data_IF_521904938168
#
_entry.id   IF_521904938168
#
_cell.length_a   1.000
_cell.length_b   1.000
_cell.length_c   1.000
_cell.angle_alpha   90.00
_cell.angle_beta   90.00
_cell.angle_gamma   90.00
#
_symmetry.space_group_name_H-M   'P 1'
#
loop_
_entity.id
_entity.type
_entity.pdbx_description
1 polymer ?
#
# COMPACT_ATOMS: atom_id res chain seq x y z
N UNK A 1 -15.58 14.86 -67.17
CA UNK A 1 -15.84 13.72 -67.71
C UNK A 1 -15.78 13.34 -69.31
N UNK A 2 -16.02 12.02 -70.04
CA UNK A 2 -16.28 11.97 -71.14
C UNK A 2 -17.45 11.77 -71.67
N UNK A 3 -18.23 11.94 -72.15
CA UNK A 3 -19.09 10.87 -72.78
C UNK A 3 -19.10 10.22 -73.42
N UNK A 4 -20.24 8.98 -72.55
CA UNK A 4 -19.82 7.47 -73.63
C UNK A 4 -20.10 7.46 -75.00
N UNK A 5 -20.90 8.13 -75.47
CA UNK A 5 -21.56 7.89 -77.20
C UNK A 5 -20.69 8.92 -77.87
N UNK A 6 -20.20 10.30 -77.54
CA UNK A 6 -19.41 10.96 -78.47
C UNK A 6 -18.11 11.52 -78.32
N UNK A 7 -17.93 11.12 -77.18
CA UNK A 7 -16.31 10.99 -76.59
C UNK A 7 -15.95 12.00 -76.23
N UNK A 8 -16.75 13.22 -76.62
CA UNK A 8 -16.52 14.74 -75.78
C UNK A 8 -16.52 15.07 -74.62
N UNK A 9 -15.76 16.11 -74.01
CA UNK A 9 -15.95 16.32 -72.36
C UNK A 9 -17.20 16.80 -72.25
N UNK A 10 -18.03 16.11 -70.57
CA UNK A 10 -18.98 16.92 -70.33
C UNK A 10 -18.63 17.10 -68.91
N UNK A 11 -19.80 18.17 -68.43
CA UNK A 11 -19.45 18.36 -66.75
C UNK A 11 -19.89 17.26 -65.96
N UNK A 12 -19.58 16.84 -64.90
CA UNK A 12 -19.86 15.77 -64.26
C UNK A 12 -21.20 15.63 -63.65
N UNK A 13 -21.82 17.19 -63.56
CA UNK A 13 -23.18 17.12 -63.39
C UNK A 13 -24.08 17.54 -64.34
N UNK A 14 -24.06 17.75 -65.36
CA UNK A 14 -24.83 17.54 -66.44
C UNK A 14 -25.35 16.37 -66.66
N UNK A 15 -26.45 16.47 -66.52
CA UNK A 15 -27.48 15.39 -67.09
C UNK A 15 -27.83 14.75 -68.08
N UNK A 16 -27.45 15.59 -68.75
CA UNK A 16 -27.14 15.38 -70.80
C UNK A 16 -26.22 15.91 -71.08
N UNK A 17 -25.81 15.06 -72.43
CA UNK A 17 -24.14 15.46 -73.21
C UNK A 17 -24.68 16.92 -73.66
N UNK A 18 -24.60 18.01 -73.99
CA UNK A 18 -24.52 19.18 -74.58
C UNK A 18 -24.42 18.94 -76.04
N UNK A 19 -23.87 18.59 -76.47
CA UNK A 19 -23.30 18.03 -78.15
C UNK A 19 -23.41 16.74 -78.49
N UNK A 20 -24.33 16.03 -77.93
CA UNK A 20 -25.22 14.95 -78.53
C UNK A 20 -26.64 14.49 -77.65
N UNK A 21 -27.10 14.79 -76.67
CA UNK A 21 -28.40 15.02 -76.06
C UNK A 21 -28.26 13.86 -75.75
N UNK A 22 -26.95 13.02 -75.48
CA UNK A 22 -27.12 11.45 -74.82
C UNK A 22 -27.59 11.68 -72.90
N UNK A 23 -28.21 10.54 -72.02
CA UNK A 23 -27.78 10.97 -70.77
C UNK A 23 -27.01 10.31 -70.05
N UNK A 24 -26.05 11.37 -69.05
CA UNK A 24 -25.03 11.46 -68.17
C UNK A 24 -25.56 10.02 -66.92
N UNK A 25 -25.44 8.83 -67.01
CA UNK A 25 -26.23 7.86 -66.47
C UNK A 25 -25.47 8.19 -64.91
N UNK A 26 -24.60 8.68 -64.78
CA UNK A 26 -23.40 9.07 -63.50
C UNK A 26 -24.18 10.11 -63.06
N UNK A 27 -24.55 11.19 -63.62
CA UNK A 27 -25.21 12.65 -62.87
C UNK A 27 -26.65 12.34 -62.36
N UNK A 28 -27.41 11.68 -63.97
CA UNK A 28 -28.59 11.11 -62.91
C UNK A 28 -29.01 10.35 -61.68
N UNK A 29 -27.98 9.59 -61.60
CA UNK A 29 -27.85 8.51 -60.42
C UNK A 29 -27.42 9.44 -59.11
N UNK A 30 -26.55 10.09 -59.73
CA UNK A 30 -25.63 11.23 -58.58
C UNK A 30 -27.44 12.00 -58.08
N UNK A 31 -28.01 12.56 -58.84
CA UNK A 31 -29.32 13.66 -58.40
C UNK A 31 -30.19 12.69 -57.70
N UNK A 32 -30.51 11.50 -58.48
CA UNK A 32 -31.13 10.47 -57.52
C UNK A 32 -30.62 9.79 -56.12
N UNK A 33 -29.61 9.67 -55.91
CA UNK A 33 -28.86 9.39 -54.75
C UNK A 33 -28.77 10.86 -53.49
N UNK A 34 -28.77 11.83 -54.63
CA UNK A 34 -28.85 13.64 -53.86
C UNK A 34 -30.19 14.05 -53.06
N UNK A 35 -31.12 13.24 -53.50
CA UNK A 35 -32.89 13.22 -53.37
C UNK A 35 -32.82 12.35 -52.24
N UNK A 36 -32.39 11.18 -52.21
CA UNK A 36 -32.26 10.09 -51.27
C UNK A 36 -31.81 10.66 -49.90
N UNK A 37 -30.48 11.07 -50.06
CA UNK A 37 -29.46 11.55 -48.88
C UNK A 37 -30.44 12.90 -48.10
N UNK A 38 -31.26 13.88 -49.03
CA UNK A 38 -32.02 14.79 -48.81
C UNK A 38 -32.98 14.45 -47.87
N UNK A 39 -33.79 13.54 -48.00
CA UNK A 39 -35.31 12.89 -47.69
C UNK A 39 -34.36 12.57 -46.21
N UNK A 40 -33.38 11.31 -46.33
CA UNK A 40 -33.12 10.97 -45.14
C UNK A 40 -32.22 11.72 -43.54
N UNK A 41 -31.96 12.97 -44.31
CA UNK A 41 -31.14 14.18 -43.64
C UNK A 41 -32.54 14.93 -43.13
N UNK A 42 -33.64 14.95 -43.71
CA UNK A 42 -34.66 15.69 -43.40
C UNK A 42 -35.93 14.73 -42.61
N UNK A 43 -35.50 13.64 -42.22
CA UNK A 43 -36.05 12.56 -41.29
C UNK A 43 -35.48 12.40 -40.20
N UNK A 44 -33.64 12.49 -40.24
CA UNK A 44 -32.66 12.36 -39.56
C UNK A 44 -32.77 13.57 -38.47
N UNK A 45 -32.88 14.70 -39.00
CA UNK A 45 -32.98 15.87 -38.56
C UNK A 45 -34.31 16.45 -37.45
N UNK A 46 -35.58 15.72 -38.41
CA UNK A 46 -36.86 15.91 -37.24
C UNK A 46 -36.85 14.49 -36.07
N UNK A 47 -36.40 13.62 -36.66
CA UNK A 47 -36.29 12.66 -35.30
C UNK A 47 -35.00 13.25 -34.20
N UNK A 48 -33.98 13.71 -34.31
CA UNK A 48 -33.29 14.34 -33.76
C UNK A 48 -33.80 15.52 -33.35
N UNK A 49 -34.78 16.22 -33.34
CA UNK A 49 -35.49 17.51 -33.22
C UNK A 49 -36.64 16.70 -31.96
N UNK A 50 -37.56 15.71 -32.55
CA UNK A 50 -38.47 15.36 -31.72
C UNK A 50 -37.90 14.59 -30.41
N UNK A 51 -36.51 14.09 -30.55
CA UNK A 51 -36.15 13.31 -29.49
C UNK A 51 -35.58 14.64 -28.87
N UNK A 52 -34.95 15.56 -29.04
CA UNK A 52 -34.50 16.23 -28.18
C UNK A 52 -35.59 17.17 -27.52
N UNK A 53 -36.80 17.37 -28.12
CA UNK A 53 -37.66 18.32 -27.28
C UNK A 53 -38.62 16.84 -26.34
N UNK A 54 -38.18 16.22 -26.25
CA UNK A 54 -39.05 14.85 -25.54
C UNK A 54 -38.18 15.08 -24.24
N UNK A 55 -37.16 15.22 -24.10
CA UNK A 55 -36.28 15.07 -23.10
C UNK A 55 -35.83 16.34 -22.25
N UNK A 56 -36.17 17.91 -22.37
CA UNK A 56 -35.85 19.05 -22.19
C UNK A 56 -36.08 19.31 -20.43
N UNK A 57 -36.49 18.48 -19.65
CA UNK A 57 -36.28 18.79 -17.90
C UNK A 57 -35.65 17.60 -17.49
N UNK A 58 -35.41 15.92 -17.64
CA UNK A 58 -34.80 15.32 -17.12
C UNK A 58 -33.65 14.79 -17.83
N UNK A 59 -33.73 15.04 -18.75
CA UNK A 59 -32.52 14.29 -19.95
C UNK A 59 -31.35 14.82 -19.15
N UNK A 60 -31.05 16.69 -18.99
CA UNK A 60 -29.80 17.25 -18.64
C UNK A 60 -29.42 16.85 -17.17
N UNK A 61 -30.34 16.30 -16.41
CA UNK A 61 -29.74 15.93 -15.06
C UNK A 61 -29.21 14.86 -15.40
N UNK A 62 -30.07 13.60 -16.08
CA UNK A 62 -29.19 12.10 -16.07
C UNK A 62 -27.97 12.45 -16.84
N UNK A 63 -28.06 13.04 -18.06
CA UNK A 63 -26.83 12.85 -18.05
C UNK A 63 -25.21 13.41 -17.78
N UNK A 64 -25.82 14.60 -16.80
CA UNK A 64 -24.50 15.40 -15.80
C UNK A 64 -24.67 14.18 -14.89
N UNK A 65 -25.31 13.43 -13.98
CA UNK A 65 -25.64 12.83 -13.21
C UNK A 65 -24.14 11.13 -14.07
N UNK A 66 -24.91 10.68 -15.23
CA UNK A 66 -23.63 9.97 -15.89
C UNK A 66 -22.39 10.21 -15.81
N UNK A 67 -22.21 11.31 -16.09
CA UNK A 67 -20.92 12.24 -16.28
C UNK A 67 -19.92 11.96 -14.92
N UNK A 68 -20.69 12.49 -13.89
CA UNK A 68 -20.00 12.56 -12.78
C UNK A 68 -19.98 10.92 -12.04
N UNK A 69 -20.85 9.97 -12.45
CA UNK A 69 -20.43 8.62 -11.83
C UNK A 69 -19.10 8.15 -12.68
N UNK A 70 -19.22 8.44 -13.81
CA UNK A 70 -18.02 8.43 -14.81
C UNK A 70 -17.19 8.65 -13.97
N UNK A 71 -17.09 9.57 -13.64
CA UNK A 71 -15.38 10.76 -13.13
C UNK A 71 -15.19 9.85 -11.68
N UNK A 72 -16.39 10.02 -10.81
CA UNK A 72 -16.11 9.36 -9.41
C UNK A 72 -15.30 7.67 -9.75
N UNK A 73 -15.98 7.11 -10.96
CA UNK A 73 -15.56 5.63 -11.10
C UNK A 73 -13.76 5.58 -11.70
N UNK A 74 -14.03 6.52 -12.36
CA UNK A 74 -12.10 6.99 -12.98
C UNK A 74 -11.58 7.60 -12.23
N UNK A 75 -11.93 8.44 -11.52
CA UNK A 75 -11.14 8.66 -10.18
C UNK A 75 -10.90 7.58 -8.95
N UNK A 76 -11.76 6.87 -8.83
CA UNK A 76 -11.31 5.65 -8.05
C UNK A 76 -10.53 4.47 -8.43
N UNK A 77 -10.58 4.66 -9.67
CA UNK A 77 -9.73 3.68 -10.37
C UNK A 77 -8.02 4.72 -10.53
N UNK A 78 -8.02 5.55 -11.11
CA UNK A 78 -7.21 6.34 -11.16
C UNK A 78 -6.08 6.42 -9.39
N UNK A 79 -6.92 6.41 -8.38
CA UNK A 79 -6.57 6.85 -7.48
C UNK A 79 -6.07 5.08 -6.82
N UNK A 80 -6.84 3.93 -7.29
CA UNK A 80 -6.22 2.48 -6.92
C UNK A 80 -4.89 2.46 -7.59
N UNK A 81 -4.42 2.79 -8.84
CA UNK A 81 -3.75 3.04 -9.61
C UNK A 81 -2.54 3.68 -8.91
N UNK A 82 -2.49 4.78 -8.34
CA UNK A 82 -1.44 5.69 -7.92
C UNK A 82 -1.50 5.71 -6.41
N UNK A 83 -2.21 4.95 -5.18
CA UNK A 83 -2.58 4.65 -4.14
C UNK A 83 -2.24 3.12 -3.80
N UNK A 84 -1.75 1.93 -5.28
CA UNK A 84 -1.29 0.87 -4.44
C UNK A 84 -0.41 0.96 -4.37
N UNK A 85 -0.06 0.75 -2.81
CA UNK A 85 1.68 0.84 -2.34
C UNK A 85 2.82 0.38 -2.82
N UNK A 86 3.81 1.23 -3.54
CA UNK A 86 4.77 0.87 -4.15
C UNK A 86 5.38 -0.15 -3.22
N UNK A 87 5.24 0.47 -1.54
CA UNK A 87 6.04 -0.30 -0.80
C UNK A 87 5.64 -2.06 -0.75
N UNK A 88 4.25 -2.27 -1.14
CA UNK A 88 3.77 -3.63 -1.17
C UNK A 88 4.45 -4.60 -2.22
N UNK A 89 4.92 -3.95 -3.27
CA UNK A 89 5.71 -4.53 -4.54
C UNK A 89 7.29 -4.48 -3.88
N UNK A 90 7.24 -3.50 -3.26
CA UNK A 90 8.95 -3.35 -2.76
C UNK A 90 9.32 -4.60 -1.64
N UNK A 91 8.61 -4.36 -0.25
CA UNK A 91 8.11 -5.61 0.44
C UNK A 91 7.90 -7.18 -0.55
N UNK A 92 7.54 -7.15 -1.54
CA UNK A 92 7.25 -8.89 -2.12
C UNK A 92 8.90 -8.82 -2.82
N UNK A 93 9.30 -7.98 -3.71
CA UNK A 93 10.59 -7.95 -4.05
C UNK A 93 11.67 -8.54 -2.95
N UNK A 94 11.50 -7.87 -1.90
CA UNK A 94 12.90 -8.11 -0.36
C UNK A 94 12.63 -9.67 -0.17
N UNK A 95 11.15 -9.83 -0.10
CA UNK A 95 10.42 -11.06 0.88
C UNK A 95 10.99 -11.90 -0.16
N UNK A 96 11.12 -12.27 -1.92
CA UNK A 96 11.81 -13.15 -2.89
C UNK A 96 13.55 -13.15 -3.02
N UNK A 97 14.20 -11.58 -2.35
CA UNK A 97 15.42 -11.80 -2.38
C UNK A 97 15.82 -12.73 -1.15
N UNK A 98 14.86 -12.32 -0.53
CA UNK A 98 15.54 -13.28 0.77
C UNK A 98 15.28 -15.05 0.90
N UNK A 99 14.29 -15.36 0.27
CA UNK A 99 14.06 -16.78 -0.17
C UNK A 99 15.10 -16.74 -0.84
N UNK A 100 15.67 -16.16 -2.23
CA UNK A 100 16.39 -16.75 -2.66
C UNK A 100 17.58 -16.84 -2.14
N UNK A 101 18.21 -15.93 -1.23
CA UNK A 101 19.45 -15.71 -0.69
C UNK A 101 19.74 -16.55 1.10
N UNK A 102 18.51 -17.02 1.07
CA UNK A 102 18.24 -17.92 2.50
C UNK A 102 19.96 -18.49 3.31
N UNK A 103 20.73 -19.34 2.39
CA UNK A 103 22.00 -19.45 2.85
C UNK A 103 23.00 -18.29 3.13
N UNK A 104 22.92 -17.44 3.11
CA UNK A 104 23.61 -16.45 3.05
C UNK A 104 22.83 -15.56 4.24
N UNK A 105 21.84 -15.16 4.04
CA UNK A 105 20.84 -14.57 5.24
C UNK A 105 20.44 -14.96 6.38
N UNK A 106 20.40 -16.42 6.33
CA UNK A 106 20.32 -17.06 7.70
C UNK A 106 21.96 -17.06 8.56
N UNK A 107 22.72 -17.43 7.48
CA UNK A 107 24.31 -17.58 8.15
C UNK A 107 24.66 -16.01 9.13
N UNK A 108 23.88 -14.77 8.16
CA UNK A 108 24.33 -13.55 8.88
C UNK A 108 23.78 -13.23 10.19
N UNK A 109 22.49 -13.77 9.65
CA UNK A 109 21.55 -13.71 10.72
C UNK A 109 22.32 -14.26 12.12
N UNK A 110 22.63 -15.72 12.07
CA UNK A 110 23.68 -16.34 13.02
C UNK A 110 24.77 -15.66 13.63
N UNK A 111 25.49 -14.72 12.65
CA UNK A 111 26.19 -14.46 13.32
C UNK A 111 26.32 -13.09 14.39
N UNK A 112 25.11 -12.57 14.39
CA UNK A 112 24.69 -11.22 14.97
C UNK A 112 24.12 -11.73 15.82
N UNK A 113 23.17 -13.18 16.44
CA UNK A 113 23.49 -14.00 17.26
C UNK A 113 24.29 -14.20 18.13
N UNK A 114 25.41 -15.24 17.02
CA UNK A 114 26.45 -15.61 18.13
C UNK A 114 27.27 -13.98 18.60
N UNK A 115 27.10 -13.19 17.97
CA UNK A 115 27.67 -11.91 18.55
C UNK A 115 27.06 -11.33 19.79
N UNK A 116 26.07 -11.23 19.96
CA UNK A 116 24.80 -10.98 20.95
C UNK A 116 24.54 -9.57 20.17
N UNK A 117 24.50 -9.06 18.94
CA UNK A 117 23.96 -7.99 18.23
C UNK A 117 22.59 -8.12 17.84
N UNK A 118 21.65 -8.21 19.34
CA UNK A 118 20.10 -8.48 18.89
C UNK A 118 19.40 -7.52 18.17
N UNK A 119 19.99 -5.96 18.42
CA UNK A 119 19.47 -4.99 17.74
C UNK A 119 19.44 -4.85 16.51
N UNK A 120 20.85 -5.16 16.00
CA UNK A 120 21.20 -5.15 14.20
C UNK A 120 20.57 -6.74 13.68
N UNK A 121 20.55 -7.76 14.15
CA UNK A 121 19.78 -8.86 14.05
C UNK A 121 18.27 -8.78 13.70
N UNK A 122 17.53 -7.79 14.83
CA UNK A 122 15.94 -7.73 14.55
C UNK A 122 16.10 -6.41 12.91
N UNK A 123 17.07 -5.38 13.42
CA UNK A 123 17.26 -4.37 11.69
C UNK A 123 17.13 -5.08 10.56
N UNK A 124 17.58 -5.86 10.52
CA UNK A 124 18.31 -7.02 9.58
C UNK A 124 16.75 -7.75 9.15
N UNK A 125 16.10 -7.99 9.97
CA UNK A 125 14.72 -8.87 10.10
C UNK A 125 14.06 -8.00 9.17
N UNK A 126 14.31 -6.84 9.79
CA UNK A 126 12.74 -5.65 9.26
C UNK A 126 13.43 -5.33 7.61
N UNK A 127 14.79 -5.17 7.89
CA UNK A 127 15.29 -4.64 6.70
C UNK A 127 14.93 -5.55 5.17
N UNK A 128 15.02 -6.59 5.25
CA UNK A 128 14.50 -7.78 4.48
C UNK A 128 13.08 -8.48 4.68
N UNK A 129 12.20 -7.94 5.13
CA UNK A 129 10.90 -8.19 5.27
C UNK A 129 11.11 -9.59 5.89
N UNK A 130 11.58 -10.22 6.90
CA UNK A 130 12.04 -12.12 7.21
C UNK A 130 11.13 -12.30 8.29
N UNK A 131 10.31 -10.91 8.47
CA UNK A 131 9.17 -11.06 9.68
C UNK A 131 7.73 -11.11 9.43
N UNK A 132 7.87 -11.06 8.11
CA UNK A 132 6.48 -11.18 7.06
C UNK A 132 5.95 -13.01 6.74
N UNK A 133 7.46 -13.63 6.62
CA UNK A 133 7.53 -14.97 6.37
C UNK A 133 7.03 -15.80 7.38
N UNK A 134 6.00 -15.42 8.57
CA UNK A 134 5.21 -16.38 9.51
C UNK A 134 5.33 -17.84 8.76
N UNK A 135 4.36 -17.97 7.80
CA UNK A 135 3.83 -18.95 7.04
C UNK A 135 4.73 -19.55 6.00
N UNK A 136 6.23 -19.33 6.00
CA UNK A 136 7.20 -19.99 5.43
C UNK A 136 7.98 -20.84 5.58
N UNK A 137 8.46 -22.35 5.05
CA UNK A 137 9.00 -23.04 5.82
C UNK A 137 10.66 -22.63 5.78
N UNK A 138 11.02 -21.95 5.12
CA UNK A 138 12.46 -21.15 4.68
C UNK A 138 13.54 -20.23 5.78
N UNK A 139 11.94 -19.85 6.44
CA UNK A 139 12.99 -19.13 7.77
C UNK A 139 11.83 -19.67 9.16
N UNK A 140 11.50 -20.69 9.28
CA UNK A 140 10.46 -21.22 10.03
C UNK A 140 11.07 -21.37 11.55
N UNK A 141 12.26 -22.06 11.24
CA UNK A 141 13.26 -21.98 12.48
C UNK A 141 13.28 -20.92 13.17
N UNK A 142 12.96 -19.59 12.90
CA UNK A 142 13.57 -18.33 13.74
C UNK A 142 12.36 -18.02 13.86
N UNK A 143 11.11 -18.44 13.34
CA UNK A 143 9.60 -18.11 13.86
C UNK A 143 9.30 -17.38 14.87
N UNK A 144 9.43 -18.48 15.98
CA UNK A 144 9.02 -18.35 17.78
C UNK A 144 10.17 -17.28 18.21
N UNK A 145 11.84 -17.52 18.35
CA UNK A 145 12.85 -16.87 18.46
C UNK A 145 12.33 -15.44 17.91
N UNK A 146 12.02 -14.85 16.60
CA UNK A 146 11.36 -13.67 16.40
C UNK A 146 11.14 -13.09 16.83
N UNK A 147 9.64 -13.64 17.70
CA UNK A 147 8.45 -12.93 18.28
C UNK A 147 8.97 -12.15 20.00
N UNK A 148 10.25 -12.94 20.17
CA UNK A 148 10.94 -12.80 21.45
C UNK A 148 11.96 -11.68 21.06
N UNK A 149 12.62 -11.26 20.27
CA UNK A 149 13.58 -10.68 19.95
C UNK A 149 12.85 -9.45 19.13
N UNK A 150 11.70 -9.23 18.38
CA UNK A 150 10.94 -8.25 18.52
C UNK A 150 10.62 -7.50 19.55
N UNK A 151 9.65 -7.94 20.73
CA UNK A 151 9.22 -7.31 21.87
C UNK A 151 10.71 -7.20 22.61
N UNK A 152 12.07 -7.63 22.35
CA UNK A 152 13.25 -6.67 23.05
C UNK A 152 13.43 -5.54 22.23
N UNK A 153 13.53 -5.82 20.51
CA UNK A 153 13.57 -4.72 19.75
C UNK A 153 13.35 -3.42 20.12
N UNK A 154 11.59 -3.61 20.48
CA UNK A 154 10.70 -2.83 20.81
C UNK A 154 11.28 -2.07 21.55
N UNK A 155 11.19 -2.64 22.75
CA UNK A 155 11.57 -1.95 24.28
C UNK A 155 13.02 -1.43 24.51
N UNK A 156 13.61 -2.06 23.87
CA UNK A 156 15.27 -0.93 23.43
C UNK A 156 15.05 -0.04 22.43
N UNK A 157 14.80 0.10 21.56
CA UNK A 157 14.26 1.31 20.51
C UNK A 157 13.43 2.23 21.54
N UNK A 158 12.15 1.23 21.91
CA UNK A 158 11.34 2.50 22.63
C UNK A 158 12.16 4.24 23.74
N UNK A 159 12.79 2.96 24.76
CA UNK A 159 13.79 3.65 25.87
C UNK A 159 14.93 4.40 24.87
N UNK A 160 15.73 4.06 24.27
CA UNK A 160 16.65 5.02 23.58
C UNK A 160 15.93 5.97 22.97
N UNK A 161 15.02 6.21 22.41
CA UNK A 161 13.81 7.15 21.59
C UNK A 161 13.40 8.10 22.63
N UNK A 162 12.80 7.78 23.89
CA UNK A 162 12.73 8.34 24.86
C UNK A 162 13.51 8.95 25.59
N UNK A 163 14.87 8.49 26.03
CA UNK A 163 15.67 9.15 26.66
C UNK A 163 16.82 9.97 25.37
N UNK A 164 16.42 10.16 24.69
CA UNK A 164 16.60 11.04 23.51
C UNK A 164 15.96 12.10 23.37
N UNK A 165 14.59 11.92 23.58
CA UNK A 165 13.89 13.25 23.35
C UNK A 165 13.98 13.95 24.96
N UNK A 166 13.89 12.62 26.10
CA UNK A 166 14.13 13.86 27.17
C UNK A 166 15.09 14.73 27.05
N UNK A 167 16.48 14.37 26.43
CA UNK A 167 17.84 15.15 26.33
C UNK A 167 18.10 16.37 25.73
N UNK A 168 16.72 16.19 24.55
CA UNK A 168 17.11 17.14 23.48
C UNK A 168 16.22 18.20 24.03
N UNK A 169 14.90 18.12 24.65
CA UNK A 169 14.16 18.76 25.19
C UNK A 169 13.03 18.53 23.93
N UNK A 170 12.99 17.80 23.14
CA UNK A 170 11.75 17.67 21.90
C UNK A 170 9.98 18.06 22.12
N UNK A 171 10.01 18.84 21.91
CA UNK A 171 8.37 19.68 22.19
C UNK A 171 7.71 18.45 21.24
N UNK A 172 7.85 18.37 20.08
CA UNK A 172 6.94 17.52 18.72
C UNK A 172 6.94 16.25 19.23
N UNK A 173 8.11 15.62 19.79
CA UNK A 173 7.83 13.97 20.16
C UNK A 173 6.88 13.35 21.15
N UNK A 174 5.86 12.59 20.96
CA UNK A 174 4.73 12.04 21.42
C UNK A 174 5.43 11.45 22.73
N UNK A 175 6.02 11.94 23.90
CA UNK A 175 6.87 11.39 24.65
C UNK A 175 5.28 10.50 25.56
N UNK A 176 4.50 11.19 25.75
CA UNK A 176 3.17 10.35 26.45
C UNK A 176 2.78 8.96 25.70
N UNK A 177 2.16 9.09 24.91
CA UNK A 177 2.79 7.75 23.83
C UNK A 177 3.18 6.76 23.90
N UNK A 178 4.71 7.39 24.00
CA UNK A 178 5.89 6.23 23.84
C UNK A 178 6.15 5.93 25.16
N UNK A 179 5.83 6.37 26.05
CA UNK A 179 5.95 6.10 27.99
C UNK A 179 4.87 5.41 27.53
N UNK A 180 3.17 4.54 27.20
CA UNK A 180 2.66 4.39 27.31
C UNK A 180 2.73 2.74 26.26
N UNK A 181 4.07 2.52 25.06
CA UNK A 181 3.89 1.76 24.43
C UNK A 181 5.17 0.98 25.16
N UNK A 182 6.21 1.91 26.00
CA UNK A 182 7.54 0.88 26.35
C UNK A 182 6.96 0.44 27.85
N UNK A 183 5.70 0.93 28.52
CA UNK A 183 5.26 0.25 29.58
C UNK A 183 4.68 -1.36 29.28
N UNK A 184 3.54 -1.03 28.14
CA UNK A 184 3.06 -2.26 27.46
C UNK A 184 4.28 -3.52 26.51
N UNK A 185 4.94 -3.17 25.95
CA UNK A 185 6.05 -3.64 25.25
C UNK A 185 6.94 -4.13 26.08
N UNK A 186 7.11 -3.95 27.67
CA UNK A 186 7.84 -4.43 28.48
C UNK A 186 7.18 -5.72 29.02
N UNK A 187 5.86 -5.35 29.81
CA UNK A 187 4.75 -6.47 29.76
C UNK A 187 4.99 -7.64 28.43
N UNK A 188 4.81 -7.17 27.34
CA UNK A 188 4.86 -8.14 26.44
C UNK A 188 6.12 -8.84 26.20
N UNK A 189 7.20 -8.74 26.77
CA UNK A 189 8.47 -8.92 26.56
C UNK A 189 8.58 -10.63 27.27
N UNK A 190 8.04 -10.04 28.37
CA UNK A 190 8.29 -11.29 29.57
C UNK A 190 7.00 -12.25 29.78
N UNK A 191 5.86 -11.76 29.27
CA UNK A 191 4.47 -12.84 28.62
C UNK A 191 5.05 -13.51 27.86
N UNK A 192 5.52 -12.94 26.59
CA UNK A 192 6.20 -13.73 25.51
C UNK A 192 7.28 -15.09 25.47
N UNK A 193 8.37 -14.12 26.53
CA UNK A 193 9.41 -14.91 26.76
C UNK A 193 9.23 -16.44 27.59
N UNK A 194 8.22 -15.95 28.56
CA UNK A 194 7.66 -17.21 29.79
C UNK A 194 6.64 -18.20 28.48
N UNK A 195 5.83 -17.79 27.76
CA UNK A 195 4.86 -18.93 26.79
C UNK A 195 6.00 -19.22 25.97
N UNK A 196 7.01 -18.56 25.51
CA UNK A 196 8.10 -19.75 24.34
C UNK A 196 9.29 -20.58 25.20
N UNK A 197 9.25 -20.02 26.73
CA UNK A 197 9.72 -21.61 26.99
C UNK A 197 9.20 -23.00 27.18
N UNK A 198 7.60 -23.36 26.64
CA UNK A 198 7.09 -24.06 26.47
C UNK A 198 6.87 -24.57 24.75
N UNK A 199 7.48 -23.60 23.76
CA UNK A 199 7.20 -24.44 22.67
C UNK A 199 8.45 -24.94 21.79
N UNK A 200 8.21 -25.46 20.92
CA UNK A 200 9.41 -26.07 19.85
C UNK A 200 10.37 -25.33 19.33
N UNK A 201 11.55 -25.50 19.89
CA UNK A 201 12.03 -24.07 19.11
C UNK A 201 13.70 -24.99 19.07
N UNK A 202 14.83 -24.68 18.29
CA UNK A 202 16.20 -24.68 17.97
C UNK A 202 16.69 -25.15 19.12
N UNK A 203 17.73 -25.30 19.73
CA UNK A 203 18.07 -25.44 21.03
C UNK A 203 19.59 -23.95 20.61
N UNK A 204 19.81 -24.22 20.15
CA UNK A 204 20.76 -22.84 19.57
C UNK A 204 20.34 -21.54 20.06
N UNK A 205 18.88 -21.09 19.36
CA UNK A 205 18.49 -20.09 19.51
C UNK A 205 18.13 -20.15 20.22
N UNK A 206 17.39 -20.92 21.61
CA UNK A 206 17.00 -20.78 22.81
C UNK A 206 17.95 -20.54 23.66
N UNK A 207 19.06 -20.79 23.34
CA UNK A 207 20.19 -20.39 24.30
C UNK A 207 20.58 -18.92 24.22
N UNK A 208 20.06 -17.94 23.44
CA UNK A 208 20.43 -16.90 23.66
C UNK A 208 19.01 -16.12 24.49
N UNK A 209 17.89 -16.67 24.42
CA UNK A 209 17.00 -16.13 25.24
C UNK A 209 17.39 -15.70 26.64
N UNK A 210 18.34 -16.17 27.30
CA UNK A 210 18.47 -15.59 28.63
C UNK A 210 19.20 -14.70 28.53
N UNK A 211 20.42 -14.08 27.74
CA UNK A 211 20.90 -13.28 27.49
C UNK A 211 20.14 -11.82 27.18
N UNK A 212 19.19 -12.12 26.12
CA UNK A 212 18.68 -10.86 26.18
C UNK A 212 17.76 -10.59 27.05
N UNK A 213 17.14 -11.19 27.46
CA UNK A 213 16.55 -11.89 28.98
C UNK A 213 17.56 -10.42 29.85
N UNK A 214 18.38 -10.94 30.00
CA UNK A 214 20.05 -10.23 30.80
C UNK A 214 19.30 -8.43 30.71
N UNK A 215 20.05 -8.48 29.28
CA UNK A 215 20.28 -7.39 28.50
C UNK A 215 19.19 -6.39 28.99
N UNK A 216 17.59 -6.84 28.36
CA UNK A 216 16.71 -6.07 28.77
C UNK A 216 16.57 -5.48 30.80
N UNK A 217 16.81 -6.45 31.23
CA UNK A 217 16.82 -5.97 32.73
C UNK A 217 17.88 -5.26 33.03
N UNK A 218 18.89 -5.77 32.56
CA UNK A 218 19.85 -4.42 32.89
C UNK A 218 19.11 -2.98 32.61
N UNK A 219 19.12 -3.05 31.23
CA UNK A 219 18.54 -1.83 30.52
C UNK A 219 17.82 -1.32 31.57
N UNK A 220 16.21 -2.24 32.21
CA UNK A 220 15.25 -1.32 32.63
C UNK A 220 15.76 -0.65 33.91
N UNK A 221 16.93 -1.71 34.69
CA UNK A 221 16.64 -1.23 36.12
C UNK A 221 18.06 0.26 35.84
N UNK A 222 18.55 0.56 34.73
CA UNK A 222 19.68 1.27 34.57
C UNK A 222 19.23 2.47 34.01
N UNK A 223 18.05 2.76 32.92
CA UNK A 223 17.50 3.29 32.65
C UNK A 223 16.19 3.55 32.93
N UNK A 224 15.54 3.25 33.76
CA UNK A 224 14.15 3.26 33.99
C UNK A 224 14.26 3.66 36.20
N UNK A 225 15.71 3.29 36.37
CA UNK A 225 15.78 3.79 37.80
C UNK A 225 14.97 2.58 38.71
N UNK A 226 14.71 1.36 38.08
CA UNK A 226 14.02 0.17 38.98
C UNK A 226 14.90 -0.65 39.85
N UNK A 227 14.56 -1.17 40.82
CA UNK A 227 15.29 -2.71 41.37
C UNK A 227 14.71 -3.28 41.01
N UNK A 228 15.49 -4.82 41.02
CA UNK A 228 14.41 -5.71 40.51
C UNK A 228 13.49 -6.57 41.29
N UNK A 229 12.63 -5.72 43.01
CA UNK A 229 12.04 -6.03 43.92
C UNK A 229 10.24 -4.46 42.75
N UNK A 230 10.89 -3.64 42.56
CA UNK A 230 10.02 -2.93 41.98
C UNK A 230 9.82 -3.45 40.62
N UNK A 231 10.62 -3.99 39.79
CA UNK A 231 10.42 -4.40 38.14
C UNK A 231 9.35 -5.59 38.16
N UNK A 232 9.35 -6.52 39.49
CA UNK A 232 8.33 -7.41 39.65
C UNK A 232 7.02 -6.82 39.96
N UNK A 233 7.24 -6.00 40.80
CA UNK A 233 5.86 -5.16 41.18
C UNK A 233 5.39 -4.35 39.86
N UNK A 234 6.44 -3.95 38.93
CA UNK A 234 5.63 -3.16 38.10
C UNK A 234 5.29 -4.35 36.90
N UNK A 235 5.81 -5.56 36.57
CA UNK A 235 5.03 -6.54 35.55
C UNK A 235 3.61 -7.19 35.80
N UNK A 236 3.44 -6.56 37.34
CA UNK A 236 1.56 -6.96 37.96
C UNK A 236 1.04 -6.17 37.66
N UNK A 237 1.47 -4.69 37.14
CA UNK A 237 0.55 -3.77 36.83
C UNK A 237 -0.58 -4.02 35.61
N UNK A 238 -1.64 -3.35 35.36
CA UNK A 238 -2.48 -3.00 34.19
C UNK A 238 -1.47 -1.94 33.21
N UNK A 239 -1.40 -1.99 32.11
CA UNK A 239 -1.02 -1.12 31.01
C UNK A 239 -0.94 0.17 31.67
N UNK A 240 -2.18 0.56 31.92
CA UNK A 240 -2.33 2.15 32.61
C UNK A 240 -1.41 2.47 33.94
N UNK A 241 -1.41 1.12 34.72
CA UNK A 241 -0.34 1.32 35.92
C UNK A 241 0.94 1.53 35.77
N UNK A 242 1.55 0.43 34.49
CA UNK A 242 2.76 0.84 33.90
C UNK A 242 3.46 1.93 33.41
N UNK A 243 1.87 2.53 32.80
CA UNK A 243 2.34 3.84 32.23
C UNK A 243 2.75 4.85 33.14
N UNK A 244 1.98 4.99 34.25
CA UNK A 244 1.66 5.75 35.33
C UNK A 244 3.23 5.90 35.91
N UNK A 245 3.70 4.54 36.13
CA UNK A 245 4.77 4.30 36.86
C UNK A 245 6.17 4.80 36.16
N UNK A 246 5.88 4.95 34.87
CA UNK A 246 6.81 5.27 33.89
C UNK A 246 7.09 6.30 34.08
N UNK A 247 5.71 7.35 33.41
CA UNK A 247 6.13 9.05 33.69
C UNK A 247 6.27 9.29 35.06
N UNK A 248 5.96 8.53 36.51
CA UNK A 248 6.80 9.24 37.71
C UNK A 248 8.03 9.15 37.50
N UNK A 249 8.75 8.30 37.01
CA UNK A 249 10.44 7.75 36.70
C UNK A 249 11.30 8.95 35.77
N UNK A 250 9.96 8.92 34.19
CA UNK A 250 11.08 9.67 33.27
C UNK A 250 10.84 11.14 33.31
N UNK A 251 9.72 11.92 34.11
CA UNK A 251 9.40 12.86 34.11
C UNK A 251 9.57 13.69 35.19
N UNK A 252 10.40 13.31 36.05
CA UNK A 252 10.00 13.65 37.58
C UNK A 252 12.32 14.14 37.52
N UNK A 253 12.99 13.44 36.27
CA UNK A 253 13.95 14.16 36.44
C UNK A 253 14.11 15.61 35.86
#
# INVERSE_FOLDING_TARGET
MKCTHCGRRIGIEDIKCPHCGTENELAVQHEKNMGQYETEFKQTEKEAADTAGKYEGLGKRAVILVVLLIGIVLSTIISIYHYAPDELEEDKKKEQDAIQNYAQYSKEMDRYLEQGEYMEYMTFVYSHCIYRMEANETYWKYHYFNRVAEEYYDCMKDMEEIILCLKTGDEDYPLDMKIDFLGGDIGSFFETLEKMQEEEMDETLRSYLPDMEAELRAAILTYLKMDEEQLKDFLTLSDTGKALRLEEVLKHE
#
